data_IF_743471417426
#
_entry.id   IF_743471417426
#
_cell.length_a   1.000
_cell.length_b   1.000
_cell.length_c   1.000
_cell.angle_alpha   90.00
_cell.angle_beta   90.00
_cell.angle_gamma   90.00
#
_symmetry.space_group_name_H-M   'P 1'
#
loop_
_entity.id
_entity.type
_entity.pdbx_description
1 polymer ?
#
# COMPACT_ATOMS: atom_id res chain seq x y z
N UNK A 1 0.37 5.88 3.87
CA UNK A 1 0.01 4.62 4.74
C UNK A 1 -0.32 3.22 3.96
N UNK A 2 0.83 2.17 4.61
CA UNK A 2 0.43 1.50 4.35
C UNK A 2 0.26 0.25 4.90
N UNK A 3 -0.35 -0.96 4.71
CA UNK A 3 -0.97 -2.23 5.51
C UNK A 3 0.16 -3.37 4.89
N UNK A 4 0.31 -4.36 5.71
CA UNK A 4 0.90 -5.85 5.01
C UNK A 4 -0.04 -7.00 5.31
N UNK A 5 0.03 -7.88 4.32
CA UNK A 5 -0.64 -9.07 4.54
C UNK A 5 0.55 -10.19 4.05
N UNK A 6 0.08 -11.33 4.18
CA UNK A 6 0.45 -12.48 3.76
C UNK A 6 0.73 -12.59 1.98
N UNK A 7 2.04 -12.73 1.48
CA UNK A 7 1.75 -13.06 0.34
C UNK A 7 1.09 -14.18 -0.26
N UNK A 8 0.21 -14.16 -1.38
CA UNK A 8 -0.37 -15.31 -1.88
C UNK A 8 0.75 -15.84 -3.08
N UNK A 9 1.82 -14.86 -2.98
CA UNK A 9 2.85 -15.87 -4.41
C UNK A 9 3.89 -16.64 -3.86
N UNK A 10 3.95 -16.65 -2.65
CA UNK A 10 5.13 -16.79 -1.62
C UNK A 10 5.44 -18.56 -1.91
N UNK A 11 6.30 -18.82 -2.26
CA UNK A 11 6.97 -20.61 -2.24
C UNK A 11 5.70 -21.11 -3.07
N UNK A 12 5.07 -20.46 -4.02
CA UNK A 12 4.24 -21.14 -4.85
C UNK A 12 4.69 -21.23 -6.48
N UNK A 13 6.14 -20.70 -6.95
CA UNK A 13 6.91 -20.53 -8.12
C UNK A 13 6.59 -21.57 -8.84
N UNK A 14 6.21 -23.10 -8.54
CA UNK A 14 6.16 -24.35 -9.49
C UNK A 14 4.98 -23.99 -9.84
N UNK A 15 3.84 -23.29 -9.36
CA UNK A 15 2.54 -23.28 -10.02
C UNK A 15 2.35 -22.72 -11.37
N UNK A 16 3.32 -21.05 -11.68
CA UNK A 16 3.37 -20.28 -12.93
C UNK A 16 4.21 -21.25 -14.34
N UNK A 17 3.84 -20.37 -14.63
CA UNK A 17 4.46 -20.89 -16.07
C UNK A 17 5.58 -19.49 -16.10
N UNK A 18 6.75 -19.83 -17.20
CA UNK A 18 7.49 -18.71 -17.45
C UNK A 18 7.73 -18.24 -18.63
N UNK A 19 7.78 -17.19 -19.22
CA UNK A 19 8.47 -16.68 -20.38
C UNK A 19 9.79 -16.67 -20.35
N UNK A 20 10.45 -16.60 -22.14
CA UNK A 20 11.54 -16.44 -22.24
C UNK A 20 12.93 -15.14 -21.34
N UNK A 21 11.81 -13.98 -21.08
CA UNK A 21 12.06 -12.98 -20.56
C UNK A 21 12.16 -13.11 -18.89
N UNK A 22 12.06 -14.75 -18.67
CA UNK A 22 12.11 -14.44 -16.76
C UNK A 22 10.75 -13.93 -16.48
N UNK A 23 9.77 -13.76 -16.50
CA UNK A 23 8.86 -13.44 -16.31
C UNK A 23 7.65 -14.78 -15.91
N UNK A 24 6.63 -14.90 -14.95
CA UNK A 24 5.98 -15.88 -14.49
C UNK A 24 4.16 -15.42 -14.82
N UNK A 25 3.66 -16.06 -14.78
CA UNK A 25 2.25 -15.97 -15.76
C UNK A 25 1.67 -17.01 -14.91
N UNK A 26 0.30 -16.81 -14.72
CA UNK A 26 -0.58 -17.70 -13.99
C UNK A 26 -1.01 -18.61 -15.98
N UNK A 27 -1.39 -19.46 -15.64
CA UNK A 27 -1.90 -20.58 -16.64
C UNK A 27 -3.53 -19.93 -17.47
N UNK A 28 -4.13 -19.61 -16.56
CA UNK A 28 -5.50 -19.21 -17.38
C UNK A 28 -5.29 -17.48 -17.78
N UNK A 29 -4.36 -17.00 -17.59
CA UNK A 29 -3.75 -15.36 -17.24
C UNK A 29 -3.05 -14.60 -17.96
N UNK A 30 -2.21 -15.13 -19.14
CA UNK A 30 -1.04 -15.18 -19.32
C UNK A 30 -0.64 -13.45 -19.72
N UNK A 31 -1.68 -12.49 -19.66
CA UNK A 31 -1.34 -10.95 -19.51
C UNK A 31 -1.28 -10.77 -18.24
N UNK A 32 -1.26 -11.42 -16.95
CA UNK A 32 -0.88 -11.12 -15.84
C UNK A 32 0.58 -11.32 -15.55
N UNK A 33 1.39 -10.40 -15.40
CA UNK A 33 3.39 -10.41 -15.37
C UNK A 33 3.20 -10.50 -13.56
N UNK A 34 4.07 -11.64 -12.95
CA UNK A 34 4.23 -11.77 -12.07
C UNK A 34 5.85 -11.60 -11.88
N UNK A 35 6.92 -10.96 -11.27
CA UNK A 35 8.30 -10.72 -11.08
C UNK A 35 8.35 -11.76 -10.61
N UNK A 36 9.63 -12.41 -10.20
CA UNK A 36 10.40 -13.66 -9.72
C UNK A 36 10.01 -13.22 -8.05
N UNK A 37 10.64 -11.92 -7.69
CA UNK A 37 10.87 -11.82 -6.04
C UNK A 37 9.85 -11.74 -5.31
N UNK A 38 8.47 -12.00 -6.20
CA UNK A 38 7.17 -12.01 -5.32
C UNK A 38 6.87 -13.76 -4.80
N UNK A 39 7.73 -14.59 -5.39
CA UNK A 39 8.01 -15.92 -4.66
C UNK A 39 8.64 -15.88 -3.59
N UNK A 40 9.52 -15.31 -3.76
CA UNK A 40 10.87 -15.07 -2.28
C UNK A 40 10.04 -14.69 -1.06
N UNK A 41 9.54 -13.46 -1.25
CA UNK A 41 8.82 -12.19 0.14
C UNK A 41 7.95 -13.45 0.65
N UNK A 42 7.47 -13.52 1.84
CA UNK A 42 6.65 -13.52 2.59
C UNK A 42 5.28 -13.12 2.60
N UNK A 43 5.57 -11.81 3.04
CA UNK A 43 4.47 -10.65 3.11
C UNK A 43 4.72 -9.75 2.03
N UNK A 44 3.72 -9.01 1.25
CA UNK A 44 3.10 -8.17 0.68
C UNK A 44 2.74 -7.00 1.53
N UNK A 45 3.16 -5.84 0.71
CA UNK A 45 2.23 -4.25 1.21
C UNK A 45 1.71 -3.57 0.64
N UNK A 46 0.53 -3.12 0.80
CA UNK A 46 -0.88 -2.15 0.24
C UNK A 46 -0.59 -1.29 0.60
N UNK A 47 -0.82 0.19 -0.07
CA UNK A 47 -1.40 1.11 -0.01
C UNK A 47 -2.51 1.35 0.33
N UNK A 48 -2.59 1.90 1.84
CA UNK A 48 -4.37 2.51 1.94
C UNK A 48 -4.66 3.59 1.62
N UNK A 49 -3.56 4.56 2.26
CA UNK A 49 -3.60 6.29 1.39
C UNK A 49 -2.48 6.83 1.49
N UNK A 50 -2.43 8.09 0.91
CA UNK A 50 -1.11 8.74 0.55
C UNK A 50 -1.34 10.50 0.85
N UNK A 51 -0.81 10.77 1.93
CA UNK A 51 -0.43 12.45 1.86
C UNK A 51 0.25 13.03 1.06
N UNK A 52 -0.32 13.82 0.68
CA UNK A 52 0.34 14.61 -0.45
C UNK A 52 0.34 15.85 -0.49
N UNK A 53 1.34 16.69 -0.59
CA UNK A 53 1.60 18.32 -0.28
C UNK A 53 0.58 18.98 -1.44
N UNK A 54 0.24 19.65 -1.80
CA UNK A 54 -0.68 20.72 -2.61
C UNK A 54 0.38 22.18 -2.56
N UNK A 55 1.13 21.94 -3.38
CA UNK A 55 2.10 23.36 -3.78
C UNK A 55 1.11 24.63 -4.11
N UNK A 56 0.30 24.80 -4.68
CA UNK A 56 -1.17 25.92 -5.28
C UNK A 56 -2.00 26.42 -4.07
N UNK A 57 -2.62 25.27 -3.13
CA UNK A 57 -2.84 25.87 -1.73
C UNK A 57 -2.04 25.23 -0.65
N UNK A 58 -1.03 25.66 -0.11
CA UNK A 58 -0.33 24.60 0.92
C UNK A 58 -0.90 24.43 2.01
N UNK A 59 -1.25 23.12 1.66
CA UNK A 59 -1.74 22.64 2.55
C UNK A 59 -1.95 21.17 2.16
N UNK A 60 -1.85 20.03 3.21
CA UNK A 60 -1.62 18.34 2.79
C UNK A 60 -2.66 18.04 2.58
N UNK A 61 -2.91 16.90 1.44
CA UNK A 61 -4.39 16.64 1.51
C UNK A 61 -3.86 14.68 1.35
N UNK A 62 -5.02 14.33 2.34
CA UNK A 62 -5.23 12.45 2.39
C UNK A 62 -6.30 12.03 1.41
N UNK A 63 -5.51 11.11 0.29
CA UNK A 63 -6.25 10.60 -0.98
C UNK A 63 -6.00 9.07 -0.23
N UNK A 64 -7.15 8.89 -0.58
CA UNK A 64 -7.34 7.19 -0.20
C UNK A 64 -7.05 6.31 -1.54
N UNK A 65 -6.46 4.95 -1.13
CA UNK A 65 -6.37 4.33 -2.19
C UNK A 65 -7.82 3.32 -1.99
N UNK A 66 -8.68 3.95 -3.26
CA UNK A 66 -10.23 3.20 -3.89
C UNK A 66 -10.82 2.96 -2.56
N UNK A 67 -11.25 1.58 -1.91
CA UNK A 67 -11.85 1.34 -0.58
C UNK A 67 -10.79 0.87 0.42
N UNK A 68 -9.76 0.81 0.18
CA UNK A 68 -8.94 0.06 0.89
C UNK A 68 -8.77 0.36 2.34
N UNK A 69 -9.11 2.03 3.08
CA UNK A 69 -9.55 1.86 4.53
C UNK A 69 -10.60 1.23 5.39
N UNK A 70 -11.69 0.62 4.21
CA UNK A 70 -12.84 -0.20 4.94
C UNK A 70 -12.50 -1.69 4.61
N UNK A 71 -11.44 -2.29 4.40
CA UNK A 71 -10.94 -3.70 4.11
C UNK A 71 -10.06 -3.83 5.35
N UNK A 72 -9.90 -3.11 5.95
CA UNK A 72 -8.78 -3.06 7.41
C UNK A 72 -9.34 -3.72 8.04
N UNK A 73 -8.55 -4.71 8.98
CA UNK A 73 -8.93 -5.56 9.75
C UNK A 73 -9.07 -4.35 11.49
N UNK A 74 -10.20 -4.51 12.22
CA UNK A 74 -10.48 -3.49 13.05
C UNK A 74 -9.38 -2.98 14.03
N UNK A 75 -8.02 -4.30 14.46
CA UNK A 75 -6.83 -3.48 14.57
C UNK A 75 -6.63 -2.68 13.84
N UNK A 76 -6.33 -2.62 12.78
CA UNK A 76 -5.24 -2.46 11.47
C UNK A 76 -6.01 -0.50 11.39
N UNK A 77 -7.88 -0.59 11.48
CA UNK A 77 -8.61 0.47 11.65
C UNK A 77 -8.01 1.80 12.62
N UNK A 78 -8.07 0.61 13.68
CA UNK A 78 -7.76 1.78 15.10
C UNK A 78 -6.43 2.12 14.99
N UNK A 79 -5.44 1.43 14.55
CA UNK A 79 -4.19 1.60 14.08
C UNK A 79 -3.87 2.83 13.05
N UNK A 80 -4.59 2.77 11.93
CA UNK A 80 -4.66 4.19 10.54
C UNK A 80 -5.81 5.32 11.16
N UNK A 81 -6.49 4.90 11.62
CA UNK A 81 -7.05 5.72 12.89
C UNK A 81 -6.54 7.01 13.63
N UNK A 82 -5.29 6.49 14.57
CA UNK A 82 -4.61 6.81 15.25
C UNK A 82 -3.22 7.29 14.77
N UNK A 83 -2.86 7.27 13.72
CA UNK A 83 -1.82 7.48 12.99
C UNK A 83 -2.30 8.87 12.00
N UNK A 84 -3.60 8.80 11.65
CA UNK A 84 -4.09 9.96 10.56
C UNK A 84 -4.63 11.65 12.30
N UNK A 85 -4.96 11.14 13.38
CA UNK A 85 -4.92 12.25 14.24
C UNK A 85 -3.52 12.56 14.55
N UNK A 86 -3.07 11.76 14.62
CA UNK A 86 -1.45 12.28 14.99
C UNK A 86 -1.15 13.18 14.44
N UNK A 87 -1.23 12.98 12.81
CA UNK A 87 -0.44 13.85 11.30
C UNK A 87 -1.29 14.78 11.62
N UNK A 88 -2.57 14.75 11.81
CA UNK A 88 -3.28 16.21 11.98
C UNK A 88 -3.11 17.35 12.98
N UNK A 89 -2.51 16.38 13.82
CA UNK A 89 -2.01 17.08 15.29
C UNK A 89 -0.72 18.31 14.55
N UNK A 90 -0.51 17.36 14.77
CA UNK A 90 1.56 17.87 13.87
C UNK A 90 1.47 18.85 13.00
N UNK A 91 0.54 18.52 11.92
CA UNK A 91 0.49 19.41 11.05
C UNK A 91 -0.47 21.03 11.59
N UNK A 92 -1.65 20.59 12.54
CA UNK A 92 -1.73 22.21 13.10
C UNK A 92 -0.52 22.66 13.78
N UNK A 93 0.17 22.06 14.56
CA UNK A 93 1.44 22.65 15.69
C UNK A 93 2.67 23.39 14.62
N UNK A 94 3.10 22.23 13.38
CA UNK A 94 3.67 23.25 12.16
C UNK A 94 2.58 24.65 11.89
N UNK A 95 1.86 24.24 11.21
CA UNK A 95 1.08 25.28 10.57
C UNK A 95 0.71 27.00 12.29
N UNK A 96 0.80 26.60 12.93
CA UNK A 96 1.08 27.62 14.24
C UNK A 96 2.41 28.17 14.92
N UNK A 97 3.45 27.54 13.88
CA UNK A 97 4.70 28.32 14.29
C UNK A 97 4.99 29.71 13.68
N UNK A 98 4.25 29.52 12.67
CA UNK A 98 4.69 30.51 11.32
C UNK A 98 3.92 31.75 11.52
N UNK A 99 2.84 32.02 12.55
CA UNK A 99 2.02 33.16 12.85
C UNK A 99 2.38 34.03 14.57
#
# INVERSE_FOLDING_TARGET
>A
IVCWEPNSYYGKEDEYLWDEDGIAHPRNRPYIYIYPSCFKNPETCYTVATFIYNEKEPCYNLTYTGFRPFELSEKDAQDFSYILKYLYKVLKYELKEDD
#
